data_IF_476766976433
#
_entry.id   IF_476766976433
#
_cell.length_a   1.000
_cell.length_b   1.000
_cell.length_c   1.000
_cell.angle_alpha   90.00
_cell.angle_beta   90.00
_cell.angle_gamma   90.00
#
_symmetry.space_group_name_H-M   'P 1'
#
loop_
_entity.id
_entity.type
_entity.pdbx_description
1 polymer ?
#
# COMPACT_ATOMS: atom_id res chain seq x y z
N UNK A 1 -45.45 -9.34 -14.29
CA UNK A 1 -44.30 -8.11 -14.68
C UNK A 1 -43.59 -7.74 -13.59
N UNK A 2 -43.73 -7.20 -12.19
CA UNK A 2 -42.90 -6.24 -11.66
C UNK A 2 -42.07 -7.29 -10.71
N UNK A 3 -42.47 -8.38 -10.32
CA UNK A 3 -41.40 -9.03 -9.73
C UNK A 3 -40.50 -10.17 -10.61
N UNK A 4 -40.53 -10.40 -11.78
CA UNK A 4 -39.74 -10.72 -13.23
C UNK A 4 -38.63 -9.45 -13.56
N UNK A 5 -38.99 -8.63 -13.79
CA UNK A 5 -38.19 -7.26 -13.61
C UNK A 5 -37.64 -7.23 -12.50
N UNK A 6 -37.80 -7.59 -11.18
CA UNK A 6 -36.84 -7.12 -9.75
C UNK A 6 -36.07 -8.24 -10.09
N UNK A 7 -36.39 -9.41 -10.27
CA UNK A 7 -35.53 -10.62 -10.53
C UNK A 7 -34.81 -10.98 -11.76
N UNK A 8 -34.93 -10.33 -12.50
CA UNK A 8 -33.67 -9.94 -13.64
C UNK A 8 -32.43 -8.97 -12.93
N UNK A 9 -32.99 -7.66 -12.56
CA UNK A 9 -32.30 -6.46 -12.19
C UNK A 9 -31.50 -7.16 -11.06
N UNK A 10 -31.75 -8.50 -9.80
CA UNK A 10 -30.94 -8.82 -8.64
C UNK A 10 -29.71 -9.52 -9.49
N UNK A 11 -30.70 -10.29 -10.32
CA UNK A 11 -29.50 -11.40 -11.47
C UNK A 11 -28.56 -10.48 -11.81
N UNK A 12 -28.09 -9.98 -12.51
CA UNK A 12 -27.47 -8.54 -13.33
C UNK A 12 -26.55 -7.87 -12.35
N UNK A 13 -27.11 -7.55 -11.17
CA UNK A 13 -26.20 -7.24 -10.17
C UNK A 13 -25.38 -8.02 -9.89
N UNK A 14 -25.89 -9.19 -9.03
CA UNK A 14 -25.10 -10.47 -8.97
C UNK A 14 -24.20 -10.84 -9.84
N UNK A 15 -24.26 -10.92 -11.03
CA UNK A 15 -23.22 -11.22 -12.29
C UNK A 15 -21.78 -9.94 -12.11
N UNK A 16 -22.25 -8.69 -12.05
CA UNK A 16 -21.11 -7.53 -11.77
C UNK A 16 -20.78 -7.80 -10.67
N UNK A 17 -21.37 -8.37 -9.45
CA UNK A 17 -20.34 -8.52 -8.34
C UNK A 17 -19.37 -9.54 -8.50
N UNK A 18 -19.90 -10.76 -8.72
CA UNK A 18 -19.34 -11.73 -9.21
C UNK A 18 -17.99 -11.43 -10.18
N UNK A 19 -18.17 -10.72 -11.51
CA UNK A 19 -17.32 -9.66 -11.82
C UNK A 19 -15.99 -9.51 -11.29
N UNK A 20 -16.30 -8.35 -10.43
CA UNK A 20 -15.49 -7.32 -9.36
C UNK A 20 -15.05 -8.15 -8.88
N UNK A 21 -15.45 -9.31 -8.11
CA UNK A 21 -14.24 -10.27 -7.41
C UNK A 21 -13.49 -10.82 -8.08
N UNK A 22 -13.95 -11.34 -9.08
CA UNK A 22 -13.12 -12.00 -10.26
C UNK A 22 -11.90 -10.80 -10.83
N UNK A 23 -11.93 -10.06 -11.07
CA UNK A 23 -11.05 -8.86 -11.54
C UNK A 23 -10.03 -8.84 -9.91
N UNK A 24 -10.95 -8.39 -8.95
CA UNK A 24 -9.67 -8.28 -8.10
C UNK A 24 -9.34 -9.56 -7.51
N UNK A 25 -9.10 -11.05 -7.82
CA UNK A 25 -8.55 -12.14 -7.45
C UNK A 25 -7.49 -11.85 -8.16
N UNK A 26 -7.88 -11.63 -9.74
CA UNK A 26 -6.89 -11.68 -10.65
C UNK A 26 -5.98 -10.48 -10.31
N UNK A 27 -6.23 -9.36 -9.88
CA UNK A 27 -4.87 -8.63 -9.37
C UNK A 27 -4.13 -8.73 -8.67
N UNK A 28 -4.58 -9.83 -7.61
CA UNK A 28 -4.21 -9.81 -6.43
C UNK A 28 -3.17 -11.48 -7.28
N UNK A 29 -4.08 -12.06 -7.69
CA UNK A 29 -2.22 -13.00 -8.40
C UNK A 29 -1.42 -12.61 -9.04
N UNK A 30 -1.80 -11.84 -9.70
CA UNK A 30 -0.59 -10.78 -10.45
C UNK A 30 0.11 -10.28 -10.11
N UNK A 31 -0.12 -9.54 -8.99
CA UNK A 31 0.99 -9.25 -7.97
C UNK A 31 1.39 -9.61 -6.91
N UNK A 32 0.90 -11.13 -6.62
CA UNK A 32 1.55 -11.67 -5.20
C UNK A 32 3.59 -12.19 -6.29
N UNK A 33 3.90 -12.27 -5.48
CA UNK A 33 5.49 -12.05 -5.67
C UNK A 33 6.03 -10.87 -6.70
N UNK A 34 5.08 -9.89 -7.19
CA UNK A 34 5.70 -9.07 -8.11
C UNK A 34 5.26 -8.14 -7.61
N UNK A 35 4.78 -7.96 -6.57
CA UNK A 35 5.02 -6.27 -5.87
C UNK A 35 6.25 -5.75 -5.55
N UNK A 36 6.67 -6.76 -4.79
CA UNK A 36 8.30 -6.08 -4.53
C UNK A 36 8.97 -5.72 -5.64
N UNK A 37 9.48 -6.94 -6.41
CA UNK A 37 10.31 -6.20 -7.53
C UNK A 37 9.56 -5.07 -8.18
N UNK A 38 8.31 -5.16 -8.72
CA UNK A 38 8.30 -3.67 -9.00
C UNK A 38 9.00 -2.59 -7.98
N UNK A 39 8.15 -2.45 -7.13
CA UNK A 39 8.59 -1.45 -5.78
C UNK A 39 9.94 -1.24 -5.55
N UNK A 40 10.80 -2.35 -6.19
CA UNK A 40 12.45 -2.46 -6.21
C UNK A 40 13.27 -1.95 -7.70
N UNK A 41 12.36 -1.73 -8.67
CA UNK A 41 12.22 -1.26 -9.47
C UNK A 41 12.06 0.03 -9.41
N UNK A 42 11.10 1.22 -9.24
CA UNK A 42 10.66 2.36 -8.56
C UNK A 42 12.07 2.71 -7.89
N UNK A 43 12.73 1.95 -6.87
CA UNK A 43 14.35 2.42 -6.33
C UNK A 43 15.15 2.46 -7.47
N UNK A 44 15.21 1.61 -8.23
CA UNK A 44 16.08 1.81 -9.29
C UNK A 44 16.07 2.88 -10.04
N UNK A 45 14.62 3.53 -10.35
CA UNK A 45 14.19 4.43 -11.25
C UNK A 45 14.92 5.75 -10.76
N UNK A 46 14.57 5.66 -9.53
CA UNK A 46 14.57 6.50 -8.40
C UNK A 46 15.64 7.13 -7.48
N UNK A 47 16.93 6.47 -7.98
CA UNK A 47 18.19 6.11 -6.78
C UNK A 47 18.56 6.92 -5.68
N UNK A 48 17.96 8.71 -5.85
CA UNK A 48 18.00 9.02 -4.91
C UNK A 48 17.66 8.42 -3.31
N UNK A 49 16.29 7.65 -3.60
CA UNK A 49 15.42 6.53 -2.53
C UNK A 49 16.19 5.37 -2.55
N UNK A 50 16.97 4.98 -1.35
CA UNK A 50 17.22 3.80 -0.86
C UNK A 50 16.07 2.63 -0.31
N UNK A 51 15.20 3.15 0.34
CA UNK A 51 14.09 2.17 0.83
C UNK A 51 12.87 2.92 1.11
N UNK A 52 12.00 2.33 0.83
CA UNK A 52 10.46 2.49 1.17
C UNK A 52 9.59 2.09 2.37
N UNK A 53 9.24 2.59 3.43
CA UNK A 53 8.46 1.67 4.49
C UNK A 53 6.86 2.40 5.01
N UNK A 54 6.33 1.30 5.49
CA UNK A 54 4.79 2.18 5.70
C UNK A 54 4.47 0.68 6.95
N UNK A 55 2.96 1.31 7.39
CA UNK A 55 2.96 0.06 8.27
C UNK A 55 0.96 -0.17 7.39
N UNK A 56 0.74 -1.58 8.04
CA UNK A 56 -0.87 -1.64 7.35
C UNK A 56 -1.37 -2.62 8.37
N UNK A 57 -2.32 -1.83 9.30
CA UNK A 57 -3.19 -2.40 9.96
C UNK A 57 -5.21 -2.16 10.55
N UNK A 58 -5.45 -3.18 10.96
CA UNK A 58 -7.04 -2.87 11.53
C UNK A 58 -6.77 -1.56 12.79
N UNK A 59 -6.69 -0.59 12.91
CA UNK A 59 -6.68 -0.10 14.82
C UNK A 59 -7.47 -0.74 15.48
N UNK A 60 -6.60 -0.93 16.63
CA UNK A 60 -7.47 -1.12 17.51
C UNK A 60 -8.64 -0.55 18.72
N UNK A 61 -8.19 0.86 18.53
CA UNK A 61 -9.22 1.82 19.21
C UNK A 61 -10.04 2.54 17.91
N UNK A 62 -11.18 2.69 18.04
CA UNK A 62 -11.68 3.86 17.00
C UNK A 62 -13.01 4.17 17.80
N UNK A 63 -13.15 5.47 17.79
CA UNK A 63 -14.09 5.98 18.47
C UNK A 63 -15.85 5.71 18.31
N UNK A 64 -16.08 4.50 18.45
CA UNK A 64 -17.29 3.69 18.64
C UNK A 64 -17.73 3.39 17.07
N UNK A 65 -16.17 3.72 15.82
CA UNK A 65 -16.94 3.44 14.60
C UNK A 65 -16.06 1.54 13.84
N UNK A 66 -16.34 1.30 13.03
CA UNK A 66 -15.84 -0.07 12.38
C UNK A 66 -14.14 0.13 12.86
N UNK A 67 -13.28 -0.98 12.66
CA UNK A 67 -12.55 -0.36 12.29
C UNK A 67 -11.86 -1.69 10.87
N UNK A 68 -11.38 -0.66 10.02
CA UNK A 68 -10.96 -1.18 8.73
C UNK A 68 -9.77 -0.98 8.80
N UNK A 69 -9.33 -2.10 7.71
CA UNK A 69 -7.96 -2.20 7.38
C UNK A 69 -7.22 -0.86 6.66
N UNK A 70 -6.12 -0.56 7.12
CA UNK A 70 -5.62 1.24 6.30
C UNK A 70 -4.32 0.58 5.76
N UNK A 71 -3.83 0.70 4.57
CA UNK A 71 -2.37 1.28 4.41
C UNK A 71 -1.44 2.85 5.01
N UNK A 72 -0.91 3.01 5.64
CA UNK A 72 -0.56 4.36 6.52
C UNK A 72 0.49 4.43 6.40
N UNK A 73 1.07 6.03 6.51
CA UNK A 73 2.21 6.75 6.66
C UNK A 73 3.53 5.75 5.63
N UNK A 74 3.39 6.51 3.96
CA UNK A 74 4.09 5.90 3.18
C UNK A 74 5.44 7.00 3.21
N UNK A 75 6.60 5.84 4.25
CA UNK A 75 7.87 6.82 4.00
C UNK A 75 9.05 6.48 3.47
N UNK A 76 10.00 6.99 3.13
CA UNK A 76 11.30 7.02 2.40
C UNK A 76 12.47 6.81 3.05
N UNK A 77 13.57 6.68 2.75
CA UNK A 77 15.15 6.93 3.03
C UNK A 77 15.90 7.42 1.89
N UNK A 78 16.52 8.01 1.74
CA UNK A 78 17.52 8.54 1.00
C UNK A 78 18.86 8.51 1.40
N UNK A 79 18.60 7.68 2.72
CA UNK A 79 20.07 6.56 3.10
C UNK A 79 20.44 5.30 3.15
N UNK A 80 21.20 4.80 3.44
CA UNK A 80 21.27 2.96 2.71
C UNK A 80 21.14 2.46 3.68
N UNK A 81 20.80 3.19 4.86
CA UNK A 81 20.65 2.27 6.33
C UNK A 81 20.86 0.83 6.72
N UNK A 82 21.87 0.05 6.56
CA UNK A 82 21.76 -1.25 7.68
C UNK A 82 22.33 -0.33 9.01
N UNK A 83 22.66 0.72 9.43
CA UNK A 83 23.14 0.84 10.67
C UNK A 83 22.56 1.80 11.03
N UNK A 84 21.54 2.40 11.31
CA UNK A 84 20.75 2.99 12.45
C UNK A 84 19.67 2.37 12.52
N UNK A 85 19.85 1.99 13.49
CA UNK A 85 18.72 1.03 14.69
C UNK A 85 18.80 2.05 15.82
N UNK A 86 17.97 3.16 15.18
CA UNK A 86 17.58 3.69 16.27
C UNK A 86 16.10 4.50 15.49
N UNK A 87 14.38 4.65 16.25
CA UNK A 87 13.27 4.77 15.84
C UNK A 87 13.54 6.52 15.52
N UNK A 88 13.50 6.84 14.69
CA UNK A 88 12.81 8.04 13.47
C UNK A 88 14.30 8.24 12.85
N UNK A 89 15.47 8.32 12.84
CA UNK A 89 16.60 8.43 12.39
C UNK A 89 16.60 8.26 10.90
N UNK A 90 16.58 8.74 9.99
CA UNK A 90 16.27 8.22 8.42
C UNK A 90 15.39 8.30 7.62
N UNK A 91 14.36 8.41 8.17
CA UNK A 91 12.93 8.36 7.14
C UNK A 91 11.98 9.40 7.35
N UNK A 92 11.83 9.84 5.99
CA UNK A 92 11.22 10.83 5.43
C UNK A 92 9.74 10.67 5.40
N UNK A 93 8.80 11.54 5.59
CA UNK A 93 7.09 11.42 5.05
C UNK A 93 7.54 11.71 3.80
N UNK A 94 6.33 10.98 3.19
CA UNK A 94 6.19 11.20 1.50
C UNK A 94 4.61 12.66 1.88
N UNK A 95 4.68 13.64 1.75
CA UNK A 95 4.26 14.91 2.08
C UNK A 95 3.80 15.70 0.71
N UNK A 96 2.84 16.19 0.40
CA UNK A 96 1.99 17.00 -0.85
C UNK A 96 2.11 18.54 -0.28
N UNK A 97 2.63 18.77 1.21
CA UNK A 97 2.56 20.14 1.58
C UNK A 97 4.00 20.75 1.61
N UNK A 98 5.13 19.92 1.85
CA UNK A 98 6.23 20.48 1.83
C UNK A 98 7.07 19.90 0.43
N UNK A 99 7.83 20.83 0.17
CA UNK A 99 9.22 20.70 -1.32
C UNK A 99 10.22 19.71 -0.80
N UNK A 100 10.25 18.90 -0.60
CA UNK A 100 11.83 17.45 -0.30
C UNK A 100 12.74 18.28 -0.71
N UNK A 101 13.77 18.75 -0.06
CA UNK A 101 15.40 19.37 -0.54
C UNK A 101 15.98 17.85 -0.79
N UNK A 102 15.63 16.68 -0.26
CA UNK A 102 16.63 15.34 -0.41
C UNK A 102 16.20 14.80 -1.49
N UNK A 103 15.65 14.96 -1.98
CA UNK A 103 15.07 13.84 -3.89
C UNK A 103 14.90 15.39 -4.66
N UNK A 104 14.91 14.75 -5.80
CA UNK A 104 14.41 15.53 -7.23
C UNK A 104 13.13 15.74 -6.96
N UNK A 105 12.68 17.08 -7.80
CA UNK A 105 11.30 17.33 -7.91
C UNK A 105 10.12 16.09 -8.49
N UNK A 106 11.32 15.70 -9.77
CA UNK A 106 10.16 14.00 -10.23
C UNK A 106 10.33 12.97 -9.31
N UNK A 107 11.70 12.71 -8.61
CA UNK A 107 11.05 11.92 -7.40
C UNK A 107 9.90 12.04 -6.26
N UNK A 108 10.00 13.38 -6.02
CA UNK A 108 9.15 13.81 -5.39
C UNK A 108 7.72 13.22 -5.87
N UNK A 109 6.86 13.87 -6.85
CA UNK A 109 5.90 13.55 -7.43
C UNK A 109 5.61 12.09 -7.71
N UNK A 110 6.43 11.56 -7.70
CA UNK A 110 6.69 10.02 -8.36
C UNK A 110 5.91 9.10 -6.95
N UNK A 111 6.39 9.58 -5.68
CA UNK A 111 6.54 9.66 -4.44
C UNK A 111 5.00 9.75 -3.80
N UNK A 112 4.77 10.70 -4.45
CA UNK A 112 3.18 11.26 -3.81
C UNK A 112 2.14 10.44 -4.75
N UNK A 113 2.23 9.84 -6.18
CA UNK A 113 1.55 8.79 -6.94
C UNK A 113 1.78 7.36 -6.58
N UNK A 114 2.74 7.28 -5.87
CA UNK A 114 2.92 5.42 -4.94
C UNK A 114 2.22 5.69 -3.93
N UNK A 115 2.23 6.95 -3.08
CA UNK A 115 1.16 7.09 -2.26
C UNK A 115 -0.21 6.76 -2.15
N UNK A 116 -0.66 7.43 -3.23
CA UNK A 116 -1.90 7.56 -3.75
C UNK A 116 -2.37 6.24 -4.09
N UNK A 117 -1.18 5.10 -5.19
CA UNK A 117 -1.79 4.09 -5.29
C UNK A 117 -1.43 3.44 -4.34
N UNK A 118 -0.88 3.28 -3.75
CA UNK A 118 -0.44 1.95 -2.17
C UNK A 118 -2.02 2.42 -1.16
N UNK A 119 -2.21 3.36 -1.04
CA UNK A 119 -3.32 3.74 -0.22
C UNK A 119 -4.54 3.69 -1.11
N UNK A 120 -5.05 3.59 -2.25
CA UNK A 120 -6.23 3.27 -2.83
C UNK A 120 -7.10 2.09 -2.75
N UNK A 121 -8.22 1.72 -2.26
CA UNK A 121 -9.20 0.82 -2.17
C UNK A 121 -8.52 -0.58 -2.89
N UNK A 122 -8.08 -0.48 -3.64
CA UNK A 122 -8.28 -2.64 -4.63
C UNK A 122 -6.68 -2.49 -4.07
N UNK A 123 -5.54 -1.66 -4.22
CA UNK A 123 -4.33 -1.81 -3.41
C UNK A 123 -4.70 -2.30 -2.18
N UNK A 124 -5.13 -1.35 -1.49
CA UNK A 124 -5.15 -2.35 0.10
C UNK A 124 -5.59 -3.38 0.17
N UNK A 125 -6.62 -3.64 -0.38
CA UNK A 125 -7.31 -4.97 -0.53
C UNK A 125 -5.96 -5.99 -1.32
N UNK A 126 -5.24 -5.58 -1.83
CA UNK A 126 -4.12 -6.63 -2.29
C UNK A 126 -3.01 -6.50 -1.60
N UNK A 127 -2.38 -5.67 -0.83
CA UNK A 127 -1.04 -5.78 -0.23
C UNK A 127 -1.66 -6.16 1.02
N UNK A 128 -3.35 -5.82 1.77
CA UNK A 128 -3.57 -6.88 2.94
C UNK A 128 -3.61 -8.29 2.42
N UNK A 129 -3.97 -8.67 1.12
CA UNK A 129 -3.58 -9.97 0.81
C UNK A 129 -2.60 -10.84 0.72
N UNK A 130 -1.40 -9.85 0.42
CA UNK A 130 0.01 -10.35 0.09
C UNK A 130 0.87 -10.29 1.06
N UNK A 131 0.87 -8.96 1.92
CA UNK A 131 1.42 -8.89 3.10
C UNK A 131 0.95 -9.01 4.84
N UNK A 132 -0.37 -9.70 4.80
CA UNK A 132 -1.38 -9.54 5.82
C UNK A 132 -1.86 -8.47 6.44
N UNK A 133 -2.21 -8.07 7.74
CA UNK A 133 -2.67 -7.17 8.55
C UNK A 133 -1.91 -6.66 9.93
N UNK A 134 -1.71 -5.91 10.44
CA UNK A 134 -0.36 -5.68 11.61
C UNK A 134 0.64 -5.80 10.91
N UNK A 135 1.40 -4.88 10.02
CA UNK A 135 2.93 -5.39 9.63
C UNK A 135 3.19 -3.69 9.22
N UNK A 136 4.88 -3.79 9.43
CA UNK A 136 5.41 -2.70 8.58
C UNK A 136 6.31 -3.41 7.73
N UNK A 137 6.28 -2.85 6.28
CA UNK A 137 7.11 -3.42 5.13
C UNK A 137 7.92 -2.68 5.08
N UNK A 138 8.71 -3.05 5.06
CA UNK A 138 10.14 -2.20 4.54
C UNK A 138 10.53 -3.12 2.61
N UNK A 139 10.85 -1.89 2.26
CA UNK A 139 11.05 -2.05 0.83
C UNK A 139 12.58 -1.57 0.41
N UNK A 140 13.77 -2.52 0.17
CA UNK A 140 15.31 -1.74 -0.18
C UNK A 140 15.38 -2.44 -1.81
N UNK A 141 17.00 -2.23 -1.87
CA UNK A 141 16.96 -3.36 -3.25
C UNK A 141 17.37 -4.37 -3.15
N UNK A 142 17.77 -5.24 -1.75
CA UNK A 142 18.23 -6.38 -1.46
C UNK A 142 16.77 -7.43 -1.37
N UNK A 143 15.21 -6.72 -1.16
CA UNK A 143 14.40 -7.55 -0.55
C UNK A 143 13.19 -6.50 -0.41
N UNK A 144 12.29 -7.62 0.25
CA UNK A 144 11.25 -6.92 1.05
C UNK A 144 11.27 -7.83 2.49
N UNK A 145 11.07 -6.75 3.03
CA UNK A 145 11.06 -7.29 4.81
C UNK A 145 10.20 -6.86 5.18
N UNK A 146 9.44 -7.85 6.22
CA UNK A 146 7.64 -8.26 6.57
C UNK A 146 8.20 -8.00 8.43
N UNK A 147 7.93 -7.42 9.22
CA UNK A 147 7.77 -7.35 10.14
C UNK A 147 6.34 -6.94 11.17
N UNK A 148 6.57 -7.31 12.50
CA UNK A 148 4.92 -7.89 13.30
C UNK A 148 5.25 -6.31 13.45
N UNK A 149 4.00 -5.63 13.19
CA UNK A 149 3.54 -4.28 14.01
C UNK A 149 2.19 -4.18 14.76
N UNK A 150 2.64 -3.86 16.14
CA UNK A 150 1.75 -3.89 17.19
C UNK A 150 1.90 -2.73 17.68
N UNK A 151 0.15 -1.60 17.61
CA UNK A 151 0.38 -0.21 17.59
C UNK A 151 -0.92 -0.25 18.92
N UNK A 152 0.06 -0.26 20.03
CA UNK A 152 -0.50 -0.02 21.61
C UNK A 152 -1.11 1.78 21.89
#
# INVERSE_FOLDING_TARGET
>A
MLDEIKTVALKEVGALVAEQARMQAELQEKLQGRIGPILQGFLADHPEVKALCWTQYVPYFNDGEECVFSVNGLNYSVVDERENHHYGEGWLEVTSYRQCEEVSADTHLALNELENLLTSGPMEDTLQAIFGSHAKITVTSAGVEVEEYDHD
#
